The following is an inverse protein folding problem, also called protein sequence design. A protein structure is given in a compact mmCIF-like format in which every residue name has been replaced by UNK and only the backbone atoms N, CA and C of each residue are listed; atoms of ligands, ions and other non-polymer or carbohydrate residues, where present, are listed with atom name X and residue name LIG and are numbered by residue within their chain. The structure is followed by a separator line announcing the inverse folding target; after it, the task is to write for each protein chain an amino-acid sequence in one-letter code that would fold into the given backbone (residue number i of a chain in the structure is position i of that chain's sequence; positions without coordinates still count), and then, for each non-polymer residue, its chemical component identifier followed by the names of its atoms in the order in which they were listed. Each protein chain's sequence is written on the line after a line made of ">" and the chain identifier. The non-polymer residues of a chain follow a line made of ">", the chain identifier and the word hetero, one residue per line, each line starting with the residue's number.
data_IF_963171832826
#
_entry.id   IF_963171832826
#
_cell.length_a   1.000
_cell.length_b   1.000
_cell.length_c   1.000
_cell.angle_alpha   90.00
_cell.angle_beta   90.00
_cell.angle_gamma   90.00
#
_symmetry.space_group_name_H-M   'P 1'
#
loop_
_entity.id
_entity.type
_entity.pdbx_description
1 polymer ?
#
# COMPACT_ATOMS: atom_id res chain seq x y z
N UNK A 1 -25.90 -25.20 -3.33
CA UNK A 1 -25.61 -24.15 -4.13
C UNK A 1 -26.20 -22.81 -3.78
N UNK A 2 -25.97 -22.15 -2.35
CA UNK A 2 -26.56 -21.05 -2.11
C UNK A 2 -25.89 -19.52 -2.94
N UNK A 3 -26.86 -19.09 -4.03
CA UNK A 3 -26.14 -18.20 -5.03
C UNK A 3 -25.18 -18.39 -6.82
N UNK A 4 -25.50 -20.25 -6.57
CA UNK A 4 -24.34 -20.25 -7.89
C UNK A 4 -22.71 -20.20 -7.47
N UNK A 5 -22.48 -19.72 -6.16
CA UNK A 5 -21.31 -19.80 -6.02
C UNK A 5 -20.70 -21.50 -5.24
N UNK A 6 -19.94 -22.23 -6.35
CA UNK A 6 -19.18 -23.24 -5.53
C UNK A 6 -18.32 -22.62 -4.37
N UNK A 7 -18.38 -23.49 -3.02
CA UNK A 7 -17.81 -23.36 -1.50
C UNK A 7 -16.05 -23.44 -2.50
N UNK A 8 -15.31 -24.24 -3.51
CA UNK A 8 -14.30 -23.85 -3.83
C UNK A 8 -13.76 -22.60 -4.79
N UNK A 9 -14.35 -21.63 -4.98
CA UNK A 9 -14.19 -20.57 -5.35
C UNK A 9 -13.42 -19.79 -3.95
N UNK A 10 -14.22 -19.94 -2.86
CA UNK A 10 -14.19 -19.47 -1.66
C UNK A 10 -12.52 -19.25 -1.42
N UNK A 11 -12.08 -20.16 -1.49
CA UNK A 11 -10.27 -20.60 -1.99
C UNK A 11 -9.41 -19.68 -2.41
N UNK A 12 -9.88 -19.66 -3.78
CA UNK A 12 -9.75 -18.96 -4.51
C UNK A 12 -9.62 -17.03 -4.20
N UNK A 13 -10.53 -16.67 -3.48
CA UNK A 13 -10.27 -15.72 -2.52
C UNK A 13 -9.24 -15.42 -1.59
N UNK A 14 -8.64 -16.49 -0.93
CA UNK A 14 -7.77 -16.55 0.03
C UNK A 14 -6.48 -15.71 -0.59
N UNK A 15 -5.67 -16.32 -1.30
CA UNK A 15 -4.67 -15.53 -2.05
C UNK A 15 -4.82 -13.92 -2.18
N UNK A 16 -5.59 -13.54 -2.97
CA UNK A 16 -6.37 -12.11 -2.63
C UNK A 16 -6.72 -11.61 -1.91
N UNK A 17 -6.96 -11.92 -1.04
CA UNK A 17 -7.46 -11.44 0.34
C UNK A 17 -5.31 -11.41 1.20
N UNK A 18 -5.10 -12.00 0.90
CA UNK A 18 -3.16 -11.81 1.29
C UNK A 18 -2.12 -10.92 0.25
N UNK A 19 -2.37 -10.95 -0.49
CA UNK A 19 -2.06 -9.71 -1.61
C UNK A 19 -2.90 -8.07 -1.16
N UNK A 20 -4.08 -8.24 -1.09
CA UNK A 20 -4.88 -6.76 -0.70
C UNK A 20 -4.11 -6.83 1.12
N UNK A 21 -4.09 -7.28 1.71
CA UNK A 21 -3.55 -7.33 2.82
C UNK A 21 -2.44 -6.80 2.90
N UNK A 22 -1.57 -7.83 2.79
CA UNK A 22 -0.13 -7.36 2.70
C UNK A 22 0.43 -6.06 1.69
N UNK A 23 -0.78 -5.34 0.53
CA UNK A 23 -0.10 -3.90 -0.13
C UNK A 23 -0.73 -3.46 0.84
N UNK A 24 -1.54 -3.83 1.25
CA UNK A 24 -2.22 -2.73 2.58
C UNK A 24 -1.27 -2.38 3.69
N UNK A 25 -0.48 -2.95 4.31
CA UNK A 25 0.45 -2.72 5.47
C UNK A 25 2.12 -2.69 4.65
N UNK A 26 2.45 -2.86 3.60
CA UNK A 26 3.52 -2.04 3.26
C UNK A 26 3.09 -0.87 2.59
N UNK A 27 1.89 -0.22 2.48
CA UNK A 27 1.55 1.33 2.13
C UNK A 27 1.48 2.17 3.14
N UNK A 28 1.36 0.96 4.59
CA UNK A 28 1.25 1.78 6.19
C UNK A 28 2.30 1.99 6.30
N UNK A 29 3.68 1.44 6.43
CA UNK A 29 5.21 1.51 6.30
C UNK A 29 5.71 2.47 5.77
N UNK A 30 5.30 1.89 4.48
CA UNK A 30 5.88 3.63 3.94
C UNK A 30 5.57 4.80 4.19
N UNK A 31 3.92 4.90 4.42
CA UNK A 31 3.57 6.10 5.32
C UNK A 31 4.67 6.59 6.51
N UNK A 32 4.71 5.56 7.01
CA UNK A 32 5.77 5.55 8.30
C UNK A 32 7.47 5.87 7.78
N UNK A 33 7.50 5.81 6.33
CA UNK A 33 9.55 6.13 6.32
C UNK A 33 9.34 7.57 5.72
N UNK A 34 8.45 8.25 6.00
CA UNK A 34 8.17 9.61 5.44
C UNK A 34 9.65 10.59 5.92
N UNK A 35 9.97 10.59 6.50
CA UNK A 35 10.81 11.59 7.41
C UNK A 35 12.04 12.41 6.61
N UNK A 36 12.94 11.58 6.09
CA UNK A 36 13.63 11.76 4.74
C UNK A 36 12.80 12.29 3.69
N UNK A 37 11.67 12.24 3.33
CA UNK A 37 10.91 12.68 2.02
C UNK A 37 11.68 14.20 1.78
N UNK A 38 11.74 13.91 0.53
CA UNK A 38 12.23 15.52 -0.08
C UNK A 38 12.83 15.95 0.68
N UNK A 39 14.02 15.62 1.20
CA UNK A 39 15.61 15.95 1.65
C UNK A 39 16.68 15.61 1.78
N UNK A 40 16.62 14.41 0.15
CA UNK A 40 17.65 14.26 -0.30
C UNK A 40 18.55 14.72 -1.02
N UNK A 41 20.03 14.55 -1.19
CA UNK A 41 20.75 15.71 -1.54
C UNK A 41 20.32 15.92 -3.42
N UNK A 42 19.41 14.85 -3.99
CA UNK A 42 19.23 15.00 -5.09
C UNK A 42 17.61 14.97 -5.73
N UNK A 43 17.05 15.24 -4.80
CA UNK A 43 15.56 15.18 -4.79
C UNK A 43 15.20 16.41 -3.66
N UNK A 44 15.91 17.18 -2.62
CA UNK A 44 15.27 18.13 -2.00
C UNK A 44 14.53 19.11 -2.86
N UNK A 45 13.22 19.50 -2.02
CA UNK A 45 12.66 20.48 -2.58
C UNK A 45 12.35 21.50 -1.61
N UNK A 46 11.92 23.04 -2.58
CA UNK A 46 11.62 24.01 -1.73
C UNK A 46 10.55 24.12 -0.96
N UNK A 47 10.69 24.02 0.62
CA UNK A 47 9.35 23.94 1.43
C UNK A 47 9.72 22.75 1.92
N UNK A 48 10.57 21.51 1.66
CA UNK A 48 10.41 20.61 2.65
C UNK A 48 9.59 19.49 2.07
N UNK A 49 9.27 18.76 3.31
CA UNK A 49 8.19 17.68 3.61
C UNK A 49 6.68 18.45 3.72
N UNK A 50 6.18 19.32 3.86
CA UNK A 50 4.86 19.47 4.38
C UNK A 50 4.03 20.10 2.81
N UNK A 51 4.57 19.35 1.87
CA UNK A 51 3.56 19.74 0.79
C UNK A 51 2.80 18.31 0.45
N UNK A 52 2.25 17.82 -0.95
CA UNK A 52 2.08 16.30 -1.64
C UNK A 52 2.90 15.74 -1.21
N UNK A 53 3.14 14.14 -1.13
CA UNK A 53 4.29 13.80 -1.17
C UNK A 53 4.71 13.86 -2.55
N UNK A 54 6.13 13.41 -3.06
CA UNK A 54 6.53 13.21 -4.27
C UNK A 54 6.18 11.56 -5.08
N UNK A 55 5.50 10.80 -4.30
CA UNK A 55 5.36 9.61 -5.19
C UNK A 55 3.69 9.16 -4.86
#
# INVERSE_FOLDING_TARGET
>A
MVLGLDKRYLWSALPLLGFAIGHFLDKKETERMTMFRDKSALYGRPGGSDKEPSW
#
